data_IF_443112899907
#
_entry.id   IF_443112899907
#
_cell.length_a   1.000
_cell.length_b   1.000
_cell.length_c   1.000
_cell.angle_alpha   90.00
_cell.angle_beta   90.00
_cell.angle_gamma   90.00
#
_symmetry.space_group_name_H-M   'P 1'
#
loop_
_entity.id
_entity.type
_entity.pdbx_description
1 polymer ?
#
# COMPACT_ATOMS: atom_id res chain seq x y z
N UNK A 1 -8.31 6.33 5.23
CA UNK A 1 -8.14 7.44 5.26
C UNK A 1 -6.91 7.71 6.08
N UNK A 2 -6.82 7.17 7.74
CA UNK A 2 -6.11 7.86 8.70
C UNK A 2 -4.19 6.87 8.41
N UNK A 3 -4.65 6.18 7.40
CA UNK A 3 -3.47 5.50 7.20
C UNK A 3 -2.37 6.11 5.91
N UNK A 4 -2.82 6.91 5.13
CA UNK A 4 -2.21 7.73 4.12
C UNK A 4 -1.25 8.90 5.08
N UNK A 5 -2.24 9.24 6.08
CA UNK A 5 -1.00 10.43 6.88
C UNK A 5 0.09 9.82 7.55
N UNK A 6 0.07 8.76 7.74
CA UNK A 6 1.02 8.18 8.41
C UNK A 6 2.51 7.61 7.28
N UNK A 7 2.10 7.21 6.24
CA UNK A 7 3.34 7.20 5.48
C UNK A 7 3.55 8.22 4.73
N UNK A 8 2.77 9.44 4.48
CA UNK A 8 3.56 10.61 4.65
C UNK A 8 4.03 11.16 6.14
N UNK A 9 4.04 10.74 7.17
CA UNK A 9 4.78 11.26 7.97
C UNK A 9 6.30 10.48 7.87
N UNK A 10 5.59 9.30 7.43
CA UNK A 10 7.73 8.56 7.31
C UNK A 10 8.46 9.14 6.22
N UNK A 11 8.03 9.27 4.68
CA UNK A 11 8.32 10.79 3.33
C UNK A 11 8.63 11.46 4.39
N UNK A 12 8.13 12.38 4.77
CA UNK A 12 8.10 13.76 5.59
C UNK A 12 9.29 13.97 6.52
N UNK A 13 9.28 12.46 7.19
CA UNK A 13 10.17 12.27 7.93
C UNK A 13 11.91 11.68 7.48
N UNK A 14 11.66 10.86 6.68
CA UNK A 14 12.99 10.67 5.22
C UNK A 14 13.43 11.51 4.89
N UNK A 15 12.55 12.29 4.15
CA UNK A 15 12.56 13.58 3.50
C UNK A 15 12.51 14.70 4.22
N UNK A 16 13.85 15.20 4.49
CA UNK A 16 13.14 16.52 5.44
C UNK A 16 12.48 17.53 4.66
N UNK A 17 11.03 17.64 4.82
CA UNK A 17 10.08 18.51 4.52
C UNK A 17 9.98 19.77 4.70
N UNK A 18 10.93 20.01 5.94
CA UNK A 18 10.96 21.63 6.39
C UNK A 18 12.25 22.02 5.36
N UNK A 19 13.39 21.38 4.47
CA UNK A 19 13.98 22.00 3.29
C UNK A 19 13.57 22.13 1.78
N UNK A 20 12.42 20.93 2.07
CA UNK A 20 11.76 21.07 0.70
C UNK A 20 10.59 21.99 0.48
N UNK A 21 9.76 22.41 2.03
CA UNK A 21 9.13 23.75 1.49
C UNK A 21 9.89 24.83 1.63
N UNK A 22 11.04 24.94 2.24
CA UNK A 22 12.10 26.41 1.75
C UNK A 22 12.05 26.47 0.20
N UNK A 23 12.03 25.37 -0.40
CA UNK A 23 12.57 25.57 -1.72
C UNK A 23 11.41 25.98 -2.94
N UNK A 24 10.46 25.54 -2.58
CA UNK A 24 8.77 25.88 -3.01
C UNK A 24 8.47 26.94 -2.20
N UNK A 25 8.73 27.91 -1.45
CA UNK A 25 8.42 28.72 -1.42
C UNK A 25 8.37 30.36 -1.61
N UNK A 26 7.62 30.57 -2.57
CA UNK A 26 8.06 31.98 -3.42
C UNK A 26 9.09 33.07 -3.00
N UNK A 27 9.10 33.03 -1.67
CA UNK A 27 10.18 34.20 -1.53
C UNK A 27 11.85 33.82 -2.63
N UNK A 28 11.94 32.43 -2.84
CA UNK A 28 13.72 32.14 -3.26
C UNK A 28 13.57 32.45 -4.98
N UNK A 29 12.61 32.47 -5.82
CA UNK A 29 12.57 32.36 -7.36
C UNK A 29 13.87 32.99 -7.99
N UNK A 30 14.49 34.05 -7.37
CA UNK A 30 15.77 34.57 -8.00
C UNK A 30 17.37 33.83 -7.92
N UNK A 31 16.93 33.45 -6.28
CA UNK A 31 18.04 32.63 -6.03
C UNK A 31 18.04 31.39 -6.46
N UNK A 32 17.06 31.01 -7.06
CA UNK A 32 17.33 29.77 -7.71
C UNK A 32 17.67 29.72 -8.86
N UNK A 33 16.68 30.48 -9.71
CA UNK A 33 17.10 31.03 -11.36
C UNK A 33 19.20 31.10 -11.46
N UNK A 34 19.71 31.80 -10.03
CA UNK A 34 21.13 31.94 -10.41
C UNK A 34 21.58 30.51 -10.37
N UNK A 35 20.93 29.65 -8.82
CA UNK A 35 21.56 28.14 -8.78
C UNK A 35 21.46 27.60 -9.23
N UNK A 36 20.31 27.17 -10.65
CA UNK A 36 19.95 26.20 -11.08
C UNK A 36 19.94 26.22 -12.57
N UNK A 37 21.33 26.77 -12.89
CA UNK A 37 21.91 26.72 -14.72
C UNK A 37 22.36 25.20 -14.94
N UNK A 38 21.60 25.04 -16.43
CA UNK A 38 22.17 24.36 -17.35
C UNK A 38 23.20 23.82 -17.41
N UNK A 39 24.30 25.19 -17.53
CA UNK A 39 25.79 24.85 -17.25
C UNK A 39 25.99 24.07 -15.91
N UNK A 40 25.73 25.02 -14.86
CA UNK A 40 25.95 23.37 -13.46
C UNK A 40 25.46 22.39 -13.82
N UNK A 41 24.21 21.88 -14.50
CA UNK A 41 24.06 20.40 -14.84
C UNK A 41 24.63 19.74 -15.51
N UNK A 42 25.19 20.73 -16.11
CA UNK A 42 26.39 19.88 -17.29
C UNK A 42 27.86 19.57 -16.09
N UNK A 43 28.04 20.73 -15.34
CA UNK A 43 29.24 20.00 -13.92
C UNK A 43 29.07 18.88 -13.61
N UNK A 44 27.93 18.85 -12.99
CA UNK A 44 27.32 17.19 -11.74
C UNK A 44 26.98 16.10 -13.28
N UNK A 45 26.48 16.41 -14.50
CA UNK A 45 26.66 15.26 -15.11
C UNK A 45 28.18 14.45 -15.53
N UNK A 46 29.14 15.40 -16.05
CA UNK A 46 30.62 15.43 -16.46
C UNK A 46 31.25 14.70 -14.80
N UNK A 47 30.58 15.32 -13.31
CA UNK A 47 31.46 14.36 -12.61
C UNK A 47 30.58 12.62 -12.45
N UNK A 48 29.61 12.78 -12.67
CA UNK A 48 29.07 11.36 -12.68
C UNK A 48 29.80 10.47 -13.80
N UNK A 49 30.02 11.39 -14.88
CA UNK A 49 30.82 10.50 -16.09
C UNK A 49 32.37 10.09 -15.98
N UNK A 50 33.03 11.11 -14.89
CA UNK A 50 34.11 10.48 -14.57
C UNK A 50 34.19 9.48 -13.65
N UNK A 51 33.33 9.43 -12.93
CA UNK A 51 32.83 8.23 -11.98
C UNK A 51 32.48 6.98 -12.33
N UNK A 52 32.38 6.38 -13.23
CA UNK A 52 31.80 5.13 -13.53
C UNK A 52 31.49 3.96 -12.71
N UNK A 53 32.42 3.72 -12.18
CA UNK A 53 32.37 2.80 -10.95
C UNK A 53 32.58 3.57 -9.72
N UNK A 54 31.93 2.99 -8.78
CA UNK A 54 31.44 3.87 -7.39
C UNK A 54 32.48 3.02 -6.56
N UNK A 55 33.53 3.59 -5.38
CA UNK A 55 34.16 2.62 -4.55
C UNK A 55 34.36 3.90 -3.13
N UNK A 56 34.61 3.66 -2.64
CA UNK A 56 35.09 4.16 -1.25
C UNK A 56 35.64 5.53 -0.79
N UNK A 57 36.42 5.58 -2.07
CA UNK A 57 37.26 7.21 -2.74
C UNK A 57 36.35 7.98 -3.10
N UNK A 58 35.21 7.37 -4.26
CA UNK A 58 34.41 8.79 -4.71
C UNK A 58 32.84 8.63 -4.26
N UNK A 59 32.67 7.94 -3.45
CA UNK A 59 31.20 7.62 -2.87
C UNK A 59 30.49 8.74 -2.83
N UNK A 60 31.36 9.26 -1.14
CA UNK A 60 30.69 11.05 -1.12
C UNK A 60 30.61 11.68 -2.15
N UNK A 61 31.19 12.02 -3.41
CA UNK A 61 30.87 12.98 -3.97
C UNK A 61 29.66 12.57 -5.32
N UNK A 62 29.87 11.09 -5.78
CA UNK A 62 28.47 10.63 -6.62
C UNK A 62 27.22 10.99 -5.77
N UNK A 63 27.29 10.24 -4.51
CA UNK A 63 26.25 10.72 -3.80
C UNK A 63 25.89 12.11 -3.57
N UNK A 64 26.57 13.00 -3.30
CA UNK A 64 26.30 14.59 -3.29
C UNK A 64 26.05 14.93 -4.89
N UNK A 65 26.70 14.39 -5.70
CA UNK A 65 26.46 14.59 -7.10
C UNK A 65 24.74 14.00 -7.75
N UNK A 66 24.53 13.01 -7.26
CA UNK A 66 22.90 12.72 -7.69
C UNK A 66 22.17 13.10 -6.49
N UNK A 67 22.32 13.72 -5.72
CA UNK A 67 21.25 14.48 -4.35
C UNK A 67 20.97 15.55 -4.87
N UNK A 68 22.50 17.05 -5.76
CA UNK A 68 22.07 17.76 -6.41
C UNK A 68 21.31 17.69 -7.56
N UNK A 69 21.60 17.18 -8.74
CA UNK A 69 20.88 16.57 -9.84
C UNK A 69 19.24 16.67 -9.53
N UNK A 70 19.24 15.92 -8.09
CA UNK A 70 17.50 15.70 -7.51
C UNK A 70 17.07 16.95 -7.30
N UNK A 71 17.93 18.17 -6.83
CA UNK A 71 17.22 19.99 -6.66
C UNK A 71 16.85 20.27 -7.95
N UNK A 72 18.17 20.01 -8.88
CA UNK A 72 17.85 20.52 -10.36
C UNK A 72 16.21 20.31 -10.81
N UNK A 73 15.96 18.84 -10.58
CA UNK A 73 14.98 18.08 -11.83
C UNK A 73 13.30 18.56 -10.66
N UNK A 74 13.58 18.83 -9.60
CA UNK A 74 12.32 19.24 -8.92
C UNK A 74 12.65 20.59 -9.48
N UNK A 75 13.20 21.38 -9.51
CA UNK A 75 13.23 23.08 -10.07
C UNK A 75 13.46 22.52 -11.17
N UNK A 76 13.79 22.09 -12.27
CA UNK A 76 13.30 22.40 -13.58
C UNK A 76 11.87 21.58 -13.80
N UNK A 77 11.46 21.20 -13.42
CA UNK A 77 9.85 20.22 -13.93
C UNK A 77 8.95 21.45 -14.15
N UNK A 78 9.40 22.67 -13.03
CA UNK A 78 8.25 23.69 -12.64
C UNK A 78 8.69 24.88 -13.65
N UNK A 79 10.12 25.24 -13.40
CA UNK A 79 10.81 26.07 -14.18
C UNK A 79 11.26 26.50 -15.23
N UNK A 80 12.01 25.53 -15.67
CA UNK A 80 13.17 25.68 -16.26
C UNK A 80 13.14 23.80 -17.39
N UNK A 81 12.56 24.32 -18.59
CA UNK A 81 12.18 22.60 -19.16
C UNK A 81 13.29 21.90 -20.08
N UNK A 82 14.24 23.01 -20.38
CA UNK A 82 15.46 22.81 -20.29
C UNK A 82 16.19 22.16 -19.87
N UNK A 83 16.15 21.96 -18.33
CA UNK A 83 17.07 21.17 -17.41
C UNK A 83 16.72 19.96 -17.28
N UNK A 84 15.19 19.69 -17.47
CA UNK A 84 14.55 18.07 -17.43
C UNK A 84 15.03 17.80 -18.70
N UNK A 85 14.67 18.50 -20.21
CA UNK A 85 15.31 17.74 -21.23
C UNK A 85 16.99 17.48 -21.30
N UNK A 86 17.63 18.36 -20.54
CA UNK A 86 19.10 17.68 -20.50
C UNK A 86 19.46 16.43 -19.55
N UNK A 87 18.60 16.32 -18.38
CA UNK A 87 18.61 15.07 -17.65
C UNK A 87 18.20 13.96 -18.47
N UNK A 88 17.19 14.29 -19.07
CA UNK A 88 16.76 13.37 -20.48
C UNK A 88 17.52 12.92 -21.27
N UNK A 89 18.23 13.89 -22.39
CA UNK A 89 19.22 13.44 -23.21
C UNK A 89 20.35 12.71 -22.78
N UNK A 90 20.80 12.77 -21.36
CA UNK A 90 22.33 12.57 -21.19
C UNK A 90 21.72 11.27 -20.60
N UNK A 91 20.73 10.85 -20.79
CA UNK A 91 20.01 9.20 -20.00
C UNK A 91 20.88 9.00 -18.75
N UNK A 92 20.96 10.26 -18.08
CA UNK A 92 20.73 10.11 -16.52
C UNK A 92 20.26 8.80 -15.71
N UNK A 93 19.44 8.56 -16.41
CA UNK A 93 18.60 7.52 -15.74
C UNK A 93 20.01 5.48 -15.89
N UNK A 94 19.94 5.97 -17.04
CA UNK A 94 21.09 4.42 -17.30
C UNK A 94 22.42 4.80 -16.65
N UNK A 95 23.00 5.67 -16.35
CA UNK A 95 23.97 5.80 -14.99
C UNK A 95 23.42 4.94 -13.84
N UNK A 96 22.57 6.26 -13.13
CA UNK A 96 21.84 5.55 -11.71
C UNK A 96 21.59 3.95 -11.65
N UNK A 97 20.97 3.40 -13.26
CA UNK A 97 20.91 1.94 -12.89
C UNK A 97 22.57 1.11 -13.15
N UNK A 98 23.35 1.91 -13.52
CA UNK A 98 24.44 0.80 -13.94
C UNK A 98 25.41 1.09 -12.60
N UNK A 99 25.25 2.47 -11.69
CA UNK A 99 25.97 2.32 -10.47
C UNK A 99 25.28 0.89 -9.64
N UNK A 100 23.58 1.30 -9.33
CA UNK A 100 23.33 0.01 -8.77
C UNK A 100 23.30 -1.27 -9.31
N UNK A 101 23.86 -2.00 -10.58
CA UNK A 101 24.57 -3.22 -10.77
C UNK A 101 25.47 -3.51 -10.15
N UNK A 102 26.42 -2.01 -10.07
CA UNK A 102 27.86 -3.06 -9.18
C UNK A 102 27.38 -3.38 -7.80
N UNK A 103 27.42 -4.31 -7.50
CA UNK A 103 27.16 -5.08 -6.01
C UNK A 103 27.42 -4.46 -4.46
N UNK A 104 28.29 -4.20 -4.62
CA UNK A 104 28.72 -2.82 -3.33
C UNK A 104 27.79 -2.09 -3.13
N UNK A 105 27.00 -1.68 -4.38
CA UNK A 105 26.21 -0.09 -4.29
C UNK A 105 24.82 -0.42 -4.13
N UNK A 106 24.36 -1.88 -3.69
CA UNK A 106 23.08 -2.16 -3.74
C UNK A 106 23.08 -2.27 -1.70
N UNK A 107 23.85 -1.28 -1.38
CA UNK A 107 23.36 -1.23 0.33
C UNK A 107 23.99 0.13 0.55
N UNK A 108 23.73 0.14 1.64
CA UNK A 108 24.05 1.99 2.22
C UNK A 108 23.83 3.06 1.76
N UNK A 109 24.96 3.86 1.27
CA UNK A 109 24.27 5.42 1.08
C UNK A 109 24.53 5.76 -0.18
N UNK A 110 24.65 5.07 -1.20
CA UNK A 110 24.57 5.13 -2.88
C UNK A 110 23.13 4.43 -3.30
N UNK A 111 22.83 3.21 -2.83
CA UNK A 111 21.32 2.37 -2.43
C UNK A 111 20.14 3.47 -2.55
N UNK A 112 20.59 3.67 -1.09
CA UNK A 112 19.39 5.28 -0.34
C UNK A 112 19.42 6.31 -1.47
N UNK A 113 20.64 6.65 -2.34
CA UNK A 113 20.45 8.41 -2.66
C UNK A 113 19.36 7.98 -4.16
N UNK A 114 20.17 6.50 -4.84
CA UNK A 114 19.57 6.27 -6.09
C UNK A 114 17.91 6.34 -5.75
N UNK A 115 17.87 5.32 -4.96
CA UNK A 115 16.32 5.09 -4.89
C UNK A 115 15.61 6.40 -4.00
N UNK A 116 15.87 7.07 -3.11
CA UNK A 116 15.35 8.70 -2.75
C UNK A 116 15.28 9.63 -4.07
N UNK A 117 16.53 9.72 -4.59
CA UNK A 117 16.12 10.77 -5.51
C UNK A 117 15.55 10.36 -7.03
N UNK A 118 14.90 9.10 -7.21
CA UNK A 118 14.57 8.34 -8.39
C UNK A 118 13.16 8.72 -7.92
N UNK A 119 12.66 8.60 -6.15
CA UNK A 119 11.13 8.45 -5.75
C UNK A 119 10.58 10.03 -5.67
N UNK A 120 11.82 10.68 -5.31
CA UNK A 120 11.60 12.07 -5.74
C UNK A 120 11.18 12.91 -6.98
N UNK A 121 11.76 12.54 -8.24
CA UNK A 121 11.66 12.77 -9.02
C UNK A 121 10.22 12.38 -9.63
N UNK A 122 10.36 11.16 -9.51
CA UNK A 122 9.12 10.46 -10.14
C UNK A 122 7.68 11.33 -9.45
N UNK A 123 7.75 11.34 -7.74
CA UNK A 123 6.66 12.00 -7.32
C UNK A 123 6.32 13.11 -7.93
N UNK A 124 7.77 14.41 -7.87
CA UNK A 124 7.12 15.68 -8.34
C UNK A 124 7.23 16.02 -10.31
N UNK A 125 7.21 15.10 -10.87
CA UNK A 125 7.05 15.40 -12.46
C UNK A 125 5.58 15.65 -12.71
N UNK A 126 5.37 16.55 -13.20
CA UNK A 126 3.99 16.87 -13.33
C UNK A 126 3.41 16.82 -14.93
N UNK A 127 4.44 16.73 -15.68
CA UNK A 127 4.45 17.24 -17.26
C UNK A 127 4.17 15.46 -17.86
N UNK A 128 3.07 15.52 -18.65
CA UNK A 128 2.82 14.14 -19.25
C UNK A 128 3.87 13.75 -19.87
N UNK A 129 4.51 14.35 -20.70
CA UNK A 129 5.60 14.54 -21.77
C UNK A 129 6.71 13.68 -20.74
N UNK A 130 6.89 14.59 -19.66
CA UNK A 130 8.37 14.08 -18.56
C UNK A 130 7.93 12.86 -18.13
N UNK A 131 6.67 12.14 -17.37
CA UNK A 131 5.86 11.27 -16.84
C UNK A 131 6.37 10.03 -18.05
N UNK A 132 6.22 10.03 -19.65
CA UNK A 132 6.35 9.06 -20.56
C UNK A 132 7.63 9.02 -20.64
N UNK A 133 8.23 10.07 -21.50
CA UNK A 133 9.47 9.92 -21.36
C UNK A 133 10.49 9.24 -19.99
N UNK A 134 10.24 9.47 -18.65
CA UNK A 134 10.75 8.66 -17.27
C UNK A 134 10.62 7.15 -18.08
N UNK A 135 9.55 6.71 -18.44
CA UNK A 135 9.12 5.39 -18.50
C UNK A 135 9.07 4.70 -19.57
N UNK A 136 9.29 5.04 -20.65
CA UNK A 136 9.80 4.97 -22.20
C UNK A 136 10.97 4.39 -22.22
N UNK A 137 12.01 4.33 -21.24
CA UNK A 137 13.28 3.53 -21.39
C UNK A 137 13.69 2.39 -21.10
N UNK A 138 12.33 1.72 -19.99
CA UNK A 138 12.13 0.52 -19.18
C UNK A 138 13.20 0.68 -18.10
N UNK A 139 14.01 1.54 -18.08
CA UNK A 139 14.84 1.93 -16.60
C UNK A 139 14.80 1.85 -15.29
N UNK A 140 13.23 2.59 -14.99
CA UNK A 140 12.65 2.07 -13.82
C UNK A 140 12.28 0.26 -13.61
N UNK A 141 11.86 -0.45 -14.56
CA UNK A 141 11.44 -1.50 -14.18
C UNK A 141 12.79 -2.11 -13.91
N UNK A 142 13.52 -2.06 -14.93
CA UNK A 142 15.02 -2.34 -14.35
C UNK A 142 15.43 -2.65 -13.38
N UNK A 143 15.59 -0.93 -12.58
CA UNK A 143 15.67 -0.96 -10.89
C UNK A 143 14.77 -1.34 -10.05
N UNK A 144 13.67 -1.80 -10.74
CA UNK A 144 12.52 -2.44 -9.63
C UNK A 144 13.18 -3.84 -9.58
N UNK A 145 13.69 -4.38 -10.56
CA UNK A 145 13.82 -5.49 -10.17
C UNK A 145 15.42 -5.79 -9.95
N UNK A 146 16.24 -4.83 -9.32
CA UNK A 146 17.09 -4.78 -9.04
C UNK A 146 17.21 -5.57 -7.65
N UNK A 147 18.28 -6.55 -6.97
CA UNK A 147 18.55 -6.98 -5.94
C UNK A 147 18.92 -5.94 -5.34
N UNK A 148 18.52 -5.71 -4.28
CA UNK A 148 19.21 -4.78 -3.12
C UNK A 148 19.72 -5.51 -1.87
N UNK A 149 20.07 -5.01 -0.89
CA UNK A 149 20.83 -5.83 0.30
C UNK A 149 19.50 -4.97 0.86
N UNK A 150 18.74 -6.31 1.56
CA UNK A 150 17.12 -5.59 2.71
C UNK A 150 18.23 -6.08 4.02
N UNK A 151 19.06 -6.41 4.30
CA UNK A 151 19.17 -6.72 5.62
C UNK A 151 19.66 -5.01 6.29
N UNK A 152 20.04 -4.16 4.98
CA UNK A 152 19.74 -2.58 5.61
C UNK A 152 18.55 -2.02 5.30
N UNK A 153 17.78 -1.94 6.44
CA UNK A 153 16.11 -1.26 6.72
C UNK A 153 16.29 -0.35 6.36
N UNK A 154 17.10 0.41 6.12
CA UNK A 154 16.52 1.72 5.40
C UNK A 154 16.91 2.13 4.18
N UNK A 155 17.27 1.42 3.56
CA UNK A 155 17.33 0.76 2.11
C UNK A 155 15.82 -0.21 0.95
N UNK A 156 15.32 -0.63 2.45
CA UNK A 156 13.95 -1.20 2.02
C UNK A 156 13.33 -0.12 2.41
N UNK A 157 13.50 0.61 3.07
CA UNK A 157 12.05 1.59 3.11
C UNK A 157 12.32 2.31 1.87
N UNK A 158 13.34 2.83 1.98
CA UNK A 158 13.86 3.77 0.54
C UNK A 158 13.20 2.85 -0.72
N UNK A 159 13.33 1.96 -0.91
CA UNK A 159 12.80 0.71 -1.95
C UNK A 159 11.65 1.05 -2.01
N UNK A 160 10.87 0.93 -0.64
CA UNK A 160 9.29 0.51 -0.93
C UNK A 160 8.86 1.78 -1.45
N UNK A 161 9.57 2.87 -0.80
CA UNK A 161 9.09 4.74 -0.78
C UNK A 161 8.85 4.45 -2.16
N UNK A 162 10.39 4.34 -3.24
CA UNK A 162 10.02 4.26 -4.26
C UNK A 162 9.43 3.75 -5.53
N UNK A 163 8.79 2.02 -5.17
CA UNK A 163 7.87 1.69 -5.80
C UNK A 163 6.22 2.31 -5.57
N UNK A 164 6.54 2.99 -4.34
CA UNK A 164 5.10 3.31 -4.01
C UNK A 164 5.21 4.63 -5.17
N UNK A 165 6.36 5.34 -5.00
CA UNK A 165 6.28 6.54 -6.33
C UNK A 165 5.93 6.18 -7.87
N UNK A 166 6.23 5.03 -7.34
CA UNK A 166 6.30 4.80 -9.50
C UNK A 166 4.67 4.05 -9.33
N UNK A 167 3.87 3.90 -8.66
CA UNK A 167 2.85 2.91 -8.33
C UNK A 167 1.57 4.07 -8.89
N UNK A 168 1.54 5.44 -8.25
CA UNK A 168 1.24 6.58 -7.96
C UNK A 168 1.42 7.60 -9.72
N UNK A 169 2.48 6.59 -10.47
CA UNK A 169 2.29 7.35 -11.84
C UNK A 169 1.00 6.15 -12.79
N UNK A 170 1.08 4.93 -12.13
CA UNK A 170 -0.21 3.99 -12.94
C UNK A 170 -1.25 4.87 -13.39
N UNK A 171 -2.00 4.53 -14.68
CA UNK A 171 -3.06 4.96 -15.26
C UNK A 171 -3.18 4.35 -16.79
N UNK A 172 -4.33 4.13 -16.91
CA UNK A 172 -4.76 3.27 -18.17
C UNK A 172 -3.97 4.20 -19.34
N UNK A 173 -3.09 4.89 -19.64
CA UNK A 173 -2.34 5.46 -20.97
C UNK A 173 -0.78 5.32 -20.52
N UNK A 174 -0.34 4.86 -19.14
CA UNK A 174 1.28 4.56 -18.59
C UNK A 174 1.54 3.38 -18.49
N UNK A 175 0.26 2.40 -18.08
CA UNK A 175 0.19 1.02 -17.20
C UNK A 175 1.38 0.36 -18.62
N UNK A 176 1.19 0.29 -19.75
CA UNK A 176 2.18 -0.68 -20.75
C UNK A 176 3.66 0.13 -20.42
N UNK A 177 3.97 0.81 -20.08
CA UNK A 177 5.48 1.09 -19.65
C UNK A 177 5.83 0.18 -18.50
N UNK A 178 5.20 -0.25 -17.36
CA UNK A 178 5.35 -1.23 -16.15
C UNK A 178 5.58 -2.05 -16.72
N UNK A 179 4.81 -2.65 -17.20
CA UNK A 179 4.34 -4.31 -18.34
C UNK A 179 5.64 -4.70 -19.04
N UNK A 180 6.27 -5.59 -18.77
CA UNK A 180 7.27 -6.10 -19.51
C UNK A 180 7.00 -7.35 -19.94
N UNK A 181 6.47 -7.86 -21.56
CA UNK A 181 6.36 -9.13 -22.02
C UNK A 181 7.22 -9.85 -22.62
N UNK A 182 7.12 -11.19 -21.88
CA UNK A 182 8.19 -12.21 -22.10
C UNK A 182 8.91 -12.56 -24.09
N UNK A 183 9.92 -12.62 -24.07
CA UNK A 183 10.18 -13.02 -25.60
C UNK A 183 9.50 -14.70 -25.58
N UNK A 184 9.30 -14.23 -26.84
CA UNK A 184 7.96 -15.22 -28.03
C UNK A 184 7.73 -16.22 -27.68
N UNK A 185 8.80 -17.76 -27.02
CA UNK A 185 9.54 -18.33 -27.13
C UNK A 185 9.28 -19.38 -26.53
N UNK A 186 8.62 -19.31 -25.20
CA UNK A 186 7.59 -19.87 -24.35
C UNK A 186 6.08 -20.20 -24.44
N UNK A 187 6.18 -21.52 -25.60
CA UNK A 187 4.59 -21.86 -26.01
C UNK A 187 3.20 -21.07 -24.45
N UNK A 188 2.47 -20.78 -25.59
CA UNK A 188 1.07 -20.72 -25.03
C UNK A 188 0.34 -20.13 -24.29
N UNK A 189 0.95 -18.86 -23.03
CA UNK A 189 0.79 -17.84 -22.48
C UNK A 189 1.52 -16.58 -23.16
N UNK A 190 0.76 -15.72 -23.52
CA UNK A 190 1.12 -13.87 -23.81
C UNK A 190 0.87 -13.54 -22.32
N UNK A 191 1.64 -14.41 -21.30
CA UNK A 191 1.78 -13.63 -19.46
C UNK A 191 2.35 -12.54 -19.70
N UNK A 192 2.16 -11.13 -19.62
CA UNK A 192 2.68 -10.08 -19.41
C UNK A 192 3.35 -10.47 -17.37
N UNK A 193 4.10 -9.96 -17.46
CA UNK A 193 5.06 -9.14 -16.08
C UNK A 193 5.17 -8.00 -15.55
N UNK A 194 4.65 -8.10 -14.40
CA UNK A 194 4.49 -6.41 -13.97
C UNK A 194 5.70 -6.05 -12.83
N UNK A 195 6.65 -6.23 -12.74
CA UNK A 195 7.75 -6.03 -12.18
C UNK A 195 7.94 -5.14 -10.86
N UNK A 196 6.24 -4.15 -10.61
CA UNK A 196 5.99 -3.42 -10.02
C UNK A 196 5.19 -3.92 -8.87
N UNK A 197 4.47 -4.80 -9.37
CA UNK A 197 3.49 -5.67 -8.28
C UNK A 197 4.57 -7.05 -8.17
N UNK A 198 5.29 -7.67 -8.76
CA UNK A 198 5.62 -9.15 -8.52
C UNK A 198 6.83 -8.63 -7.16
N UNK A 199 7.63 -7.76 -7.44
CA UNK A 199 8.90 -7.00 -6.23
C UNK A 199 7.86 -7.05 -5.07
N UNK A 200 6.88 -5.88 -4.95
CA UNK A 200 6.48 -5.33 -3.75
C UNK A 200 5.75 -6.53 -2.98
N UNK A 201 5.05 -7.55 -3.65
CA UNK A 201 3.95 -8.25 -2.70
C UNK A 201 4.96 -9.42 -1.75
N UNK A 202 6.54 -9.50 -2.17
CA UNK A 202 7.46 -10.08 -1.41
C UNK A 202 7.68 -9.27 0.01
N UNK A 203 7.44 -8.47 0.21
CA UNK A 203 7.08 -7.76 1.76
C UNK A 203 5.95 -7.26 2.38
N UNK A 204 4.86 -8.39 2.10
CA UNK A 204 3.66 -7.90 2.05
C UNK A 204 3.53 -8.12 3.72
N UNK A 205 4.39 -9.11 4.40
CA UNK A 205 4.10 -9.80 5.57
C UNK A 205 5.25 -9.24 6.31
N UNK A 206 5.94 -8.15 5.89
CA UNK A 206 7.39 -7.63 6.61
C UNK A 206 7.24 -7.56 8.14
N UNK A 207 8.38 -6.90 9.06
CA UNK A 207 7.76 -7.16 10.42
C UNK A 207 7.15 -5.53 10.42
N UNK A 208 7.97 -4.55 9.67
CA UNK A 208 7.62 -3.09 10.17
C UNK A 208 6.01 -3.05 9.37
N UNK A 209 5.18 -2.31 10.25
CA UNK A 209 3.85 -1.73 9.74
C UNK A 209 4.10 -0.84 8.34
N UNK A 210 5.41 -0.14 8.49
CA UNK A 210 4.99 1.00 7.18
C UNK A 210 5.58 0.41 5.79
N UNK A 211 6.12 -0.74 6.20
CA UNK A 211 6.57 -1.28 4.77
C UNK A 211 5.54 -2.32 4.15
N UNK A 212 4.41 -2.50 5.41
CA UNK A 212 2.82 -3.71 4.84
C UNK A 212 1.99 -2.17 4.27
N UNK A 213 2.16 -1.25 4.88
CA UNK A 213 0.95 -0.33 4.92
C UNK A 213 1.55 0.75 2.95
N UNK A 214 2.75 0.64 2.40
CA UNK A 214 3.48 0.69 1.34
C UNK A 214 3.54 -0.30 0.43
N UNK A 215 2.90 -1.54 0.59
CA UNK A 215 2.98 -2.28 -0.02
C UNK A 215 1.36 -2.07 -0.35
N UNK A 216 0.81 -2.41 0.63
CA UNK A 216 -0.88 -2.56 0.70
C UNK A 216 -1.45 -1.08 -0.74
N UNK A 217 -0.39 -0.29 -0.14
CA UNK A 217 -1.01 1.36 -1.01
C UNK A 217 -0.46 0.83 -2.47
N UNK A 218 0.43 0.27 -2.89
CA UNK A 218 0.94 -0.14 -3.87
C UNK A 218 0.02 -0.96 -4.83
N UNK A 219 -0.19 -2.31 -4.10
CA UNK A 219 -1.19 -3.39 -4.45
C UNK A 219 -2.52 -2.02 -4.78
N UNK A 220 -3.17 -1.71 -4.08
CA UNK A 220 -4.53 -1.04 -4.32
C UNK A 220 -4.22 0.07 -5.31
N UNK A 221 -3.51 0.53 -5.63
CA UNK A 221 -3.10 1.71 -6.67
C UNK A 221 -3.00 1.05 -8.04
N UNK A 222 -2.57 -0.64 -8.07
CA UNK A 222 -2.23 -1.41 -9.18
C UNK A 222 -3.85 -1.46 -9.85
N UNK A 223 -4.20 -2.40 -8.14
CA UNK A 223 -6.12 -2.68 -8.73
C UNK A 223 -7.06 -1.24 -8.96
N UNK A 224 -6.46 0.02 -8.53
CA UNK A 224 -7.34 0.65 -9.40
C UNK A 224 -6.98 1.05 -11.16
N UNK A 225 -6.10 0.44 -11.44
CA UNK A 225 -6.01 0.96 -13.23
C UNK A 225 -6.61 -0.43 -13.91
N UNK A 226 -7.98 0.35 -14.64
CA UNK A 226 -8.77 -0.41 -15.68
C UNK A 226 -8.54 -0.85 -16.33
N UNK A 227 -7.26 -1.54 -16.57
CA UNK A 227 -6.83 -2.18 -17.58
C UNK A 227 -6.94 -3.79 -17.69
N UNK A 228 -7.31 -4.62 -18.90
CA UNK A 228 -7.87 -5.95 -18.63
C UNK A 228 -6.54 -6.64 -18.72
N UNK A 229 -5.09 -6.56 -19.04
CA UNK A 229 -3.93 -6.98 -18.90
C UNK A 229 -3.72 -7.27 -17.70
N UNK A 230 -3.60 -6.15 -16.67
CA UNK A 230 -3.59 -6.01 -15.50
C UNK A 230 -4.30 -7.19 -14.78
N UNK A 231 -5.68 -6.79 -14.75
CA UNK A 231 -6.58 -7.65 -14.20
C UNK A 231 -6.28 -8.88 -14.35
N UNK A 232 -5.81 -9.54 -15.65
CA UNK A 232 -5.49 -11.07 -15.95
C UNK A 232 -4.13 -11.39 -15.08
N UNK A 233 -3.47 -10.46 -15.24
CA UNK A 233 -1.95 -11.07 -14.39
C UNK A 233 -2.13 -11.18 -13.03
N UNK A 234 -3.02 -9.94 -12.25
CA UNK A 234 -3.33 -9.82 -10.86
C UNK A 234 -4.03 -11.13 -9.58
N UNK A 235 -4.59 -12.09 -11.22
CA UNK A 235 -5.79 -13.09 -10.84
C UNK A 235 -5.33 -14.35 -11.27
N UNK A 236 -3.79 -14.57 -12.52
CA UNK A 236 -3.10 -15.45 -12.58
C UNK A 236 -2.04 -16.04 -11.70
N UNK A 237 -1.90 -17.36 -11.26
CA UNK A 237 -0.95 -17.66 -10.74
C UNK A 237 0.48 -17.14 -11.70
N UNK A 238 1.46 -16.68 -10.78
CA UNK A 238 1.45 -17.06 -9.01
C UNK A 238 1.42 -15.22 -8.19
N UNK A 239 0.95 -14.09 -9.23
CA UNK A 239 0.63 -13.19 -8.40
C UNK A 239 -0.66 -13.25 -7.68
N UNK A 240 -1.38 -14.57 -8.62
CA UNK A 240 -2.81 -14.25 -7.50
C UNK A 240 -2.55 -15.15 -6.02
N UNK A 241 -1.49 -15.48 -5.92
CA UNK A 241 -1.30 -16.19 -4.72
C UNK A 241 -1.33 -15.16 -3.32
N UNK A 242 -0.70 -14.12 -3.68
CA UNK A 242 -0.91 -12.70 -2.28
C UNK A 242 -1.95 -12.68 -1.91
N UNK A 243 -3.40 -12.87 -2.39
CA UNK A 243 -4.24 -13.09 -2.08
C UNK A 243 -5.28 -13.95 -0.79
N UNK A 244 -4.45 -14.65 -1.51
CA UNK A 244 -4.47 -16.16 -0.21
C UNK A 244 -3.48 -15.92 1.12
N UNK A 245 -2.29 -15.38 0.67
CA UNK A 245 -1.26 -14.51 1.60
C UNK A 245 -1.91 -14.20 2.48
N UNK A 246 -2.74 -12.99 2.27
CA UNK A 246 -3.21 -12.37 2.81
C UNK A 246 -4.66 -12.19 3.91
N UNK A 247 -5.53 -13.20 3.30
CA UNK A 247 -6.01 -14.03 3.86
C UNK A 247 -5.71 -15.01 5.20
N UNK A 248 -4.73 -15.44 5.07
CA UNK A 248 -4.15 -16.41 6.14
C UNK A 248 -3.63 -15.44 7.14
N UNK A 249 -2.43 -14.42 6.63
CA UNK A 249 -2.07 -12.88 7.63
C UNK A 249 -3.06 -12.66 8.65
N UNK A 250 -4.26 -12.23 8.13
CA UNK A 250 -5.53 -11.98 8.81
C UNK A 250 -5.84 -13.24 9.79
N UNK A 251 -5.88 -14.30 9.06
CA UNK A 251 -6.11 -15.37 10.30
C UNK A 251 -5.15 -15.48 11.66
N UNK A 252 -3.82 -15.14 10.98
CA UNK A 252 -2.85 -15.38 12.44
C UNK A 252 -3.06 -14.05 13.37
N UNK A 253 -3.72 -12.61 13.02
CA UNK A 253 -3.38 -11.73 13.25
C UNK A 253 -4.87 -11.66 14.59
N UNK A 254 -5.51 -12.82 13.91
CA UNK A 254 -6.87 -12.49 15.03
C UNK A 254 -6.62 -13.75 16.08
N UNK A 255 -5.53 -15.08 15.74
CA UNK A 255 -5.37 -15.76 16.91
C UNK A 255 -4.75 -15.02 17.79
N UNK A 256 -3.65 -14.26 16.93
CA UNK A 256 -2.83 -13.72 18.36
C UNK A 256 -3.60 -12.59 18.87
N UNK A 257 -4.30 -11.62 18.27
CA UNK A 257 -5.30 -11.42 18.89
C UNK A 257 -6.10 -11.94 20.22
N UNK A 258 -6.65 -13.30 20.21
CA UNK A 258 -7.42 -14.10 20.60
C UNK A 258 -6.39 -14.66 22.14
N UNK A 259 -5.23 -14.28 22.20
CA UNK A 259 -3.99 -14.69 23.39
C UNK A 259 -3.50 -13.18 23.66
N UNK A 260 -4.20 -12.44 23.78
CA UNK A 260 -4.31 -10.63 24.08
C UNK A 260 -5.44 -10.84 24.59
N UNK A 261 -6.40 -11.33 24.33
CA UNK A 261 -8.17 -11.15 25.19
C UNK A 261 -7.39 -11.42 26.52
N UNK A 262 -7.12 -12.55 26.65
CA UNK A 262 -7.01 -13.33 28.35
C UNK A 262 -5.90 -12.81 29.31
N UNK A 263 -4.67 -12.31 28.79
CA UNK A 263 -4.07 -11.58 29.80
C UNK A 263 -4.61 -9.58 30.41
N UNK A 264 -5.82 -9.52 29.15
CA UNK A 264 -6.35 -8.12 29.31
C UNK A 264 -7.38 -8.14 29.87
N UNK A 265 -7.96 -9.66 30.47
CA UNK A 265 -9.50 -9.22 31.16
C UNK A 265 -8.53 -8.98 32.63
N UNK A 266 -7.21 -9.37 32.42
CA UNK A 266 -6.96 -8.41 34.30
C UNK A 266 -6.96 -6.74 34.47
N UNK A 267 -7.42 -6.55 33.30
CA UNK A 267 -7.07 -4.68 33.15
C UNK A 267 -5.77 -3.99 33.71
N UNK A 268 -4.97 -5.21 33.46
CA UNK A 268 -3.17 -4.16 33.64
C UNK A 268 -3.01 -3.61 31.94
N UNK A 269 -2.64 -2.41 32.56
CA UNK A 269 -1.89 -1.38 31.05
C UNK A 269 -1.31 -1.94 30.20
N UNK A 270 -0.32 -2.70 30.58
CA UNK A 270 0.43 -3.07 29.91
C UNK A 270 -0.21 -4.22 28.86
N UNK A 271 -1.07 -4.71 29.17
CA UNK A 271 -1.54 -6.07 28.64
C UNK A 271 -2.84 -4.98 28.12
N UNK A 272 -3.41 -4.36 28.30
CA UNK A 272 -4.82 -3.44 27.60
C UNK A 272 -3.81 -2.92 26.18
N UNK A 273 -2.60 -2.28 26.49
CA UNK A 273 -1.86 -1.51 25.41
C UNK A 273 -0.95 -2.59 24.12
N UNK A 274 -1.04 -3.70 25.05
CA UNK A 274 -0.61 -4.78 23.72
C UNK A 274 -1.49 -5.00 23.51
N UNK A 275 -3.08 -5.35 23.32
CA UNK A 275 -4.58 -5.86 22.48
C UNK A 275 -4.73 -4.44 22.41
N UNK A 276 -4.50 -2.94 22.44
CA UNK A 276 -4.87 -2.16 21.44
C UNK A 276 -3.75 -2.20 19.87
N UNK A 277 -2.69 -2.55 20.20
CA UNK A 277 -1.88 -2.08 18.95
C UNK A 277 -2.31 -3.84 18.41
N UNK A 278 -2.58 -4.95 18.51
CA UNK A 278 -3.00 -6.12 18.28
C UNK A 278 -3.88 -5.81 17.42
N UNK A 279 -5.31 -4.94 18.15
CA UNK A 279 -6.40 -4.53 17.38
C UNK A 279 -6.63 -3.75 16.22
N UNK A 280 -5.60 -3.07 16.06
CA UNK A 280 -5.04 -1.99 15.56
C UNK A 280 -4.47 -2.44 13.92
N UNK A 281 -3.53 -3.76 14.24
CA UNK A 281 -2.77 -4.17 13.06
C UNK A 281 -4.22 -5.11 12.25
N UNK A 282 -5.41 -5.65 13.24
CA UNK A 282 -6.65 -6.85 12.76
C UNK A 282 -7.59 -5.25 12.11
N UNK A 283 -7.44 -3.98 12.55
CA UNK A 283 -8.57 -3.46 11.67
C UNK A 283 -7.58 -2.63 10.45
N UNK A 284 -6.66 -2.52 10.25
CA UNK A 284 -5.97 -2.04 9.30
C UNK A 284 -5.92 -3.31 8.17
N UNK A 285 -5.67 -4.89 8.57
CA UNK A 285 -5.70 -5.72 7.90
C UNK A 285 -7.36 -5.78 7.35
N UNK A 286 -8.15 -5.72 7.50
CA UNK A 286 -9.73 -5.79 7.47
C UNK A 286 -10.34 -4.31 6.94
N UNK A 287 -9.60 -3.38 6.83
CA UNK A 287 -9.43 -1.94 6.09
C UNK A 287 -8.70 -1.69 4.79
N UNK A 288 -7.56 -2.51 4.62
CA UNK A 288 -7.29 -3.27 3.28
C UNK A 288 -8.02 -3.85 2.55
N UNK A 289 -8.67 -5.33 3.28
CA UNK A 289 -9.62 -6.25 2.59
C UNK A 289 -10.93 -5.59 2.05
N UNK A 290 -11.40 -4.91 2.93
CA UNK A 290 -12.32 -3.83 1.84
C UNK A 290 -12.03 -2.74 1.24
N UNK A 291 -11.33 -2.30 1.17
CA UNK A 291 -10.49 -1.98 0.11
C UNK A 291 -10.58 -2.34 -0.95
N UNK A 292 -10.21 -3.77 -1.22
CA UNK A 292 -9.99 -4.98 -2.07
C UNK A 292 -11.18 -4.74 -2.59
N UNK A 293 -12.26 -5.46 -1.96
CA UNK A 293 -13.46 -6.03 -2.23
C UNK A 293 -14.18 -4.16 -2.84
N UNK A 294 -13.80 -2.85 -2.56
CA UNK A 294 -14.74 -2.53 -3.15
C UNK A 294 -14.25 -1.98 -4.33
N UNK A 295 -13.24 -2.84 -5.27
CA UNK A 295 -13.06 -2.91 -6.48
C UNK A 295 -14.06 -3.58 -7.13
N UNK A 296 -15.00 -2.88 -8.09
CA UNK A 296 -16.02 -3.77 -8.83
C UNK A 296 -15.89 -4.70 -9.84
N UNK A 297 -14.41 -4.91 -9.80
CA UNK A 297 -14.39 -6.64 -10.78
C UNK A 297 -14.99 -7.79 -10.27
N UNK A 298 -15.72 -8.41 -10.59
CA UNK A 298 -16.33 -9.51 -10.14
C UNK A 298 -15.41 -10.38 -10.16
N UNK A 299 -14.27 -10.42 -11.30
CA UNK A 299 -13.46 -11.64 -11.38
C UNK A 299 -12.09 -12.00 -9.89
N UNK A 300 -11.98 -10.86 -9.50
CA UNK A 300 -10.98 -10.33 -8.49
C UNK A 300 -11.85 -10.73 -6.85
N UNK A 301 -12.85 -10.14 -7.14
CA UNK A 301 -13.76 -10.44 -5.82
C UNK A 301 -14.36 -11.99 -5.66
N UNK A 302 -14.75 -12.79 -6.97
CA UNK A 302 -15.06 -14.45 -6.84
C UNK A 302 -13.33 -15.15 -6.65
N UNK A 303 -12.07 -14.30 -7.10
CA UNK A 303 -10.59 -15.48 -6.85
C UNK A 303 -10.44 -14.96 -5.30
N UNK A 304 -10.21 -13.99 -4.57
CA UNK A 304 -10.00 -13.23 -3.33
C UNK A 304 -11.39 -13.91 -1.96
N UNK A 305 -12.76 -14.25 -2.92
CA UNK A 305 -13.85 -14.68 -2.05
C UNK A 305 -13.33 -16.02 -1.70
N UNK A 306 -13.30 -16.65 -2.49
CA UNK A 306 -13.18 -18.49 -2.50
C UNK A 306 -11.56 -18.63 -1.49
N UNK A 307 -11.07 -18.10 -1.60
CA UNK A 307 -10.13 -18.20 -0.64
C UNK A 307 -10.15 -17.19 0.65
N UNK A 308 -10.68 -16.34 0.94
CA UNK A 308 -11.36 -15.71 2.26
C UNK A 308 -12.10 -16.30 3.06
N UNK A 309 -13.76 -17.25 2.21
CA UNK A 309 -14.44 -17.83 2.62
C UNK A 309 -14.04 -19.14 3.38
N UNK A 310 -12.58 -19.88 2.70
CA UNK A 310 -12.22 -20.91 3.41
C UNK A 310 -11.56 -20.80 4.74
N UNK A 311 -10.75 -19.39 5.01
CA UNK A 311 -10.18 -19.22 6.03
C UNK A 311 -11.68 -18.70 6.82
N UNK A 312 -12.28 -17.39 6.71
CA UNK A 312 -13.22 -16.60 7.15
C UNK A 312 -14.32 -17.93 8.03
N UNK A 313 -14.57 -19.22 7.11
CA UNK A 313 -15.30 -20.17 8.02
C UNK A 313 -15.08 -20.47 9.18
N UNK A 314 -13.75 -20.61 9.38
CA UNK A 314 -13.16 -21.13 10.69
C UNK A 314 -13.26 -20.21 11.76
N UNK A 315 -12.53 -18.60 11.24
CA UNK A 315 -12.50 -17.51 11.88
C UNK A 315 -13.85 -16.81 12.66
N UNK A 316 -14.86 -16.99 12.04
CA UNK A 316 -15.94 -16.02 12.25
C UNK A 316 -16.65 -16.86 13.42
N UNK A 317 -16.38 -18.51 13.85
CA UNK A 317 -16.78 -18.93 14.90
C UNK A 317 -16.02 -18.44 15.97
N UNK A 318 -14.05 -18.71 15.90
CA UNK A 318 -13.73 -18.60 17.06
C UNK A 318 -13.35 -16.95 17.66
N UNK A 319 -13.63 -15.90 16.34
CA UNK A 319 -13.17 -14.47 17.41
C UNK A 319 -14.88 -14.07 17.43
N UNK A 320 -15.76 -13.96 17.34
CA UNK A 320 -17.26 -13.52 17.66
C UNK A 320 -17.61 -14.06 18.79
N UNK A 321 -17.27 -15.06 19.07
CA UNK A 321 -17.54 -16.00 20.33
C UNK A 321 -16.78 -15.38 21.59
N UNK A 322 -15.19 -15.00 21.30
CA UNK A 322 -14.30 -14.73 22.35
C UNK A 322 -14.56 -12.85 22.75
N UNK A 323 -14.83 -12.45 21.63
CA UNK A 323 -14.99 -10.66 21.72
C UNK A 323 -16.25 -10.45 21.85
N UNK A 324 -17.31 -11.05 21.82
CA UNK A 324 -18.72 -11.37 22.51
C UNK A 324 -18.34 -11.38 24.43
N UNK A 325 -17.99 -12.74 24.69
CA UNK A 325 -17.41 -12.75 25.92
C UNK A 325 -16.91 -11.78 26.85
N UNK A 326 -15.58 -11.16 26.14
CA UNK A 326 -14.81 -9.91 26.66
C UNK A 326 -16.18 -8.62 27.15
N UNK A 327 -17.04 -8.26 25.84
CA UNK A 327 -17.66 -7.17 25.71
C UNK A 327 -18.54 -7.39 26.50
N UNK A 328 -19.35 -8.68 26.84
CA UNK A 328 -20.39 -9.02 27.87
C UNK A 328 -19.46 -9.22 29.25
N UNK A 329 -17.99 -9.41 29.68
CA UNK A 329 -17.78 -9.40 30.94
C UNK A 329 -16.99 -7.89 31.31
N UNK A 330 -16.80 -6.67 30.36
CA UNK A 330 -16.13 -5.66 30.41
C UNK A 330 -17.91 -4.77 30.67
N UNK A 331 -18.83 -4.94 29.90
CA UNK A 331 -19.97 -4.31 30.19
C UNK A 331 -20.86 -4.47 31.07
N UNK A 332 -20.47 -6.09 32.51
CA UNK A 332 -20.90 -6.40 33.43
C UNK A 332 -22.32 -7.38 33.53
N UNK A 333 -22.53 -7.61 32.06
CA UNK A 333 -23.89 -8.01 31.51
C UNK A 333 -24.10 -9.57 31.52
N UNK A 334 -24.96 -9.97 32.60
CA UNK A 334 -24.53 -11.84 32.67
C UNK A 334 -25.81 -11.81 31.52
N UNK A 335 -25.36 -12.49 30.24
CA UNK A 335 -26.27 -13.05 29.30
C UNK A 335 -26.18 -14.80 29.60
N UNK A 336 -27.33 -15.07 30.31
CA UNK A 336 -28.00 -16.44 30.78
C UNK A 336 -28.14 -17.75 30.37
N UNK A 337 -28.20 -16.98 28.62
CA UNK A 337 -28.56 -18.20 27.30
C UNK A 337 -27.84 -18.91 26.21
N UNK A 338 -27.09 -19.29 26.74
CA UNK A 338 -26.94 -20.15 25.49
C UNK A 338 -27.40 -20.76 24.96
N UNK A 339 -27.70 -21.06 23.83
CA UNK A 339 -28.30 -22.34 23.31
C UNK A 339 -27.60 -23.52 22.68
N UNK A 340 -27.32 -24.43 23.07
CA UNK A 340 -26.57 -25.55 23.46
C UNK A 340 -26.36 -26.42 22.31
N UNK A 341 -27.17 -26.22 20.94
CA UNK A 341 -28.16 -27.02 20.20
C UNK A 341 -28.19 -26.29 18.80
N UNK A 342 -27.40 -25.62 18.34
CA UNK A 342 -27.30 -25.19 16.79
C UNK A 342 -26.18 -25.06 16.01
N UNK A 343 -26.20 -26.50 15.27
CA UNK A 343 -25.18 -27.27 14.11
C UNK A 343 -25.64 -26.54 12.91
N UNK A 344 -24.79 -25.92 12.36
CA UNK A 344 -24.27 -26.03 10.79
C UNK A 344 -25.83 -25.04 9.93
N UNK A 345 -26.81 -24.83 10.52
CA UNK A 345 -27.38 -24.13 9.72
C UNK A 345 -28.04 -22.39 9.89
N UNK A 346 -26.60 -21.77 9.70
CA UNK A 346 -27.03 -20.30 9.92
C UNK A 346 -27.05 -19.91 9.11
N UNK A 347 -27.18 -20.31 7.77
CA UNK A 347 -26.76 -19.46 6.11
C UNK A 347 -28.02 -19.73 5.30
N UNK A 348 -29.22 -19.95 5.44
CA UNK A 348 -30.39 -20.34 5.15
C UNK A 348 -31.53 -19.76 5.26
N UNK A 349 -31.99 -19.38 6.40
CA UNK A 349 -33.15 -18.83 6.59
C UNK A 349 -33.19 -17.86 7.99
N UNK A 350 -33.98 -16.27 7.69
CA UNK A 350 -34.26 -15.67 8.81
C UNK A 350 -34.76 -16.29 10.18
N UNK A 351 -33.86 -16.32 10.97
CA UNK A 351 -34.39 -16.25 12.50
C UNK A 351 -35.06 -15.21 13.20
N UNK A 352 -36.24 -15.60 12.80
CA UNK A 352 -37.59 -14.83 13.56
C UNK A 352 -37.71 -15.66 14.69
N UNK A 353 -36.37 -15.18 15.67
CA UNK A 353 -36.56 -15.00 17.60
C UNK A 353 -36.99 -13.25 17.82
N UNK A 354 -37.88 -12.94 18.15
CA UNK A 354 -38.03 -11.60 18.92
C UNK A 354 -37.31 -12.17 20.30
N UNK A 355 -35.65 -11.41 20.24
CA UNK A 355 -35.23 -11.27 21.56
C UNK A 355 -35.96 -9.49 21.87
N UNK A 356 -36.85 -10.06 22.47
CA UNK A 356 -37.49 -8.44 22.74
C UNK A 356 -36.48 -7.43 23.79
N UNK A 357 -36.21 -6.27 23.08
CA UNK A 357 -35.05 -5.66 24.03
C UNK A 357 -33.99 -5.38 24.80
N UNK A 358 -32.63 -6.17 23.85
CA UNK A 358 -31.78 -5.91 24.89
C UNK A 358 -31.23 -4.01 25.14
N UNK A 359 -32.17 -3.84 26.33
CA UNK A 359 -31.65 -2.43 26.54
C UNK A 359 -29.91 -2.30 27.05
N UNK A 360 -29.11 -1.84 26.29
CA UNK A 360 -28.05 -1.54 26.37
C UNK A 360 -28.00 -0.06 27.42
N UNK A 361 -26.87 -0.50 28.62
CA UNK A 361 -26.97 0.52 29.76
C UNK A 361 -25.68 1.66 29.15
N UNK A 362 -25.93 2.92 29.38
CA UNK A 362 -24.82 3.61 28.97
C UNK A 362 -23.52 3.48 29.52
N UNK A 363 -22.87 3.31 28.65
CA UNK A 363 -21.54 2.93 29.64
C UNK A 363 -21.01 3.93 30.68
N UNK A 364 -20.73 3.29 31.66
CA UNK A 364 -20.04 4.07 33.08
C UNK A 364 -18.64 5.21 32.28
N UNK A 365 -18.82 6.21 33.04
CA UNK A 365 -17.76 7.55 32.31
C UNK A 365 -16.58 7.04 32.47
N UNK A 366 -16.14 5.86 33.17
CA UNK A 366 -15.00 5.54 33.85
C UNK A 366 -14.47 4.65 32.56
N UNK A 367 -15.27 4.24 31.79
CA UNK A 367 -14.93 3.35 29.88
C UNK A 367 -14.73 4.62 29.26
N UNK A 368 -14.77 5.94 29.12
CA UNK A 368 -14.54 7.11 28.22
C UNK A 368 -13.24 7.65 28.65
N UNK A 369 -12.24 7.04 28.91
CA UNK A 369 -10.74 8.03 29.08
C UNK A 369 -10.07 6.82 29.00
N UNK A 370 -8.62 7.29 28.36
CA UNK A 370 -8.16 7.16 27.16
C UNK A 370 -7.42 6.34 26.19
N UNK A 371 -7.93 4.88 26.61
CA UNK A 371 -7.45 4.08 26.25
C UNK A 371 -9.02 3.61 24.99
N UNK A 372 -8.59 3.95 23.58
CA UNK A 372 -9.43 3.80 22.91
C UNK A 372 -9.93 2.24 22.03
N UNK A 373 -9.65 1.24 22.83
CA UNK A 373 -9.00 -0.06 22.44
C UNK A 373 -11.15 -0.44 22.70
N UNK A 374 -11.63 -0.06 23.40
CA UNK A 374 -13.20 -0.69 24.24
C UNK A 374 -14.14 -0.40 23.19
N UNK A 375 -13.94 0.80 22.37
CA UNK A 375 -14.36 1.43 21.64
C UNK A 375 -14.51 0.75 20.09
N UNK A 376 -12.66 0.65 19.77
CA UNK A 376 -12.79 0.49 18.22
C UNK A 376 -13.08 -1.38 18.13
N UNK A 377 -12.80 -2.07 19.67
CA UNK A 377 -13.43 -3.36 19.68
C UNK A 377 -15.32 -3.22 18.89
N UNK A 378 -16.37 -2.35 19.44
CA UNK A 378 -17.56 -1.90 18.78
C UNK A 378 -17.65 -1.95 17.81
N UNK A 379 -16.95 -1.07 16.96
CA UNK A 379 -16.83 -0.64 15.68
C UNK A 379 -16.01 -2.25 14.54
N UNK A 380 -15.10 -3.08 15.20
CA UNK A 380 -15.34 -4.11 14.38
C UNK A 380 -16.31 -5.28 14.25
N UNK A 381 -17.60 -5.35 15.52
CA UNK A 381 -18.16 -5.88 15.67
C UNK A 381 -19.33 -5.51 14.04
N UNK A 382 -19.67 -4.48 13.97
CA UNK A 382 -20.23 -4.43 12.52
C UNK A 382 -19.73 -4.61 11.18
N UNK A 383 -18.24 -4.50 11.31
CA UNK A 383 -17.46 -4.56 10.19
C UNK A 383 -17.64 -6.11 9.92
N UNK A 384 -17.35 -7.08 11.04
CA UNK A 384 -17.77 -8.40 10.96
C UNK A 384 -19.35 -9.10 10.29
N UNK A 385 -20.20 -8.02 11.50
CA UNK A 385 -21.55 -8.52 10.57
C UNK A 385 -22.08 -7.76 8.67
N UNK A 386 -20.92 -6.78 8.49
CA UNK A 386 -21.56 -6.20 7.06
C UNK A 386 -20.75 -7.30 6.22
N UNK A 387 -19.88 -8.17 6.67
CA UNK A 387 -18.98 -9.32 5.83
C UNK A 387 -20.24 -10.44 6.13
N UNK A 388 -20.92 -10.43 6.42
CA UNK A 388 -22.56 -11.43 6.78
C UNK A 388 -23.14 -10.89 5.89
N UNK A 389 -23.27 -9.63 5.45
CA UNK A 389 -24.52 -8.65 4.65
C UNK A 389 -23.93 -9.19 3.24
N UNK A 390 -23.28 -9.11 2.76
CA UNK A 390 -22.35 -9.19 1.57
C UNK A 390 -22.99 -10.96 0.73
N UNK A 391 -22.91 -11.36 1.59
CA UNK A 391 -23.33 -13.26 1.15
C UNK A 391 -24.84 -13.44 0.70
N UNK A 392 -25.83 -12.26 1.19
CA UNK A 392 -27.12 -12.22 0.82
C UNK A 392 -27.11 -11.65 -1.10
N UNK A 393 -26.37 -11.44 -1.82
CA UNK A 393 -26.24 -11.14 -3.12
C UNK A 393 -25.31 -11.83 -3.70
N UNK A 394 -26.25 -12.90 -3.82
CA UNK A 394 -25.62 -14.39 -5.14
C UNK A 394 -26.72 -13.94 -6.02
N UNK A 395 -25.96 -14.65 -7.66
CA UNK A 395 -25.96 -13.99 -9.22
C UNK A 395 -27.43 -14.64 -9.47
N UNK A 396 -28.17 -13.24 -9.80
CA UNK A 396 -29.60 -13.76 -10.30
C UNK A 396 -30.87 -13.00 -10.46
N UNK A 397 -30.29 -11.51 -10.06
CA UNK A 397 -30.91 -10.42 -10.27
C UNK A 397 -30.00 -9.27 -11.72
N UNK A 398 -31.06 -9.49 -12.99
CA UNK A 398 -30.37 -8.71 -13.92
C UNK A 398 -30.86 -7.35 -13.38
N UNK A 399 -29.13 -6.50 -13.95
CA UNK A 399 -29.77 -4.82 -13.49
C UNK A 399 -30.74 -4.47 -13.95
N UNK A 400 -31.72 -3.67 -13.55
CA UNK A 400 -32.92 -2.87 -14.20
C UNK A 400 -32.53 -1.98 -15.10
N UNK A 401 -32.52 -1.88 -16.62
CA UNK A 401 -31.94 -1.08 -17.35
C UNK A 401 -32.47 0.40 -17.02
N UNK A 402 -32.02 1.50 -17.09
CA UNK A 402 -32.58 2.79 -16.83
C UNK A 402 -33.58 3.21 -18.16
N UNK A 403 -34.60 3.31 -17.05
CA UNK A 403 -35.58 3.65 -17.82
C UNK A 403 -35.52 5.13 -18.19
N UNK A 404 -35.69 5.69 -19.57
CA UNK A 404 -35.85 7.30 -19.59
C UNK A 404 -37.07 7.97 -18.69
N UNK A 405 -36.64 9.11 -18.20
CA UNK A 405 -37.61 10.14 -17.77
C UNK A 405 -38.37 10.27 -18.95
N UNK A 406 -39.49 10.35 -19.21
CA UNK A 406 -40.77 11.34 -19.83
C UNK A 406 -41.18 11.65 -18.64
N UNK A 407 -41.03 12.88 -18.79
CA UNK A 407 -41.79 13.88 -18.24
C UNK A 407 -43.35 14.01 -18.83
N UNK A 408 -44.62 14.08 -17.97
CA UNK A 408 -45.84 14.57 -18.68
C UNK A 408 -46.38 15.59 -17.09
N UNK A 409 -46.82 16.52 -17.61
CA UNK A 409 -47.39 17.54 -16.79
C UNK A 409 -48.64 17.13 -16.53
N UNK A 410 -49.22 17.47 -15.36
CA UNK A 410 -51.20 17.71 -14.89
C UNK A 410 -51.25 18.59 -13.67
#
# INVERSE_FOLDING_TARGET
>A
MASLASIDALASKLLKRDWWQGLFSGANQEEGARKYTPEELRNLYDTLHRNPVVNESNRAVVVETIRSISEFMIWGDQHEPRIFDFFLENNIMLYLYNILLQPANRAGEVAKQVLQTLGIIIQNVRSETGVFFLFSNNHINNIVGVRFDFDDEEVLGFYISFLKAVSLKLSPKTVNFFVVEPASDAAGSAAIDLPLYSEAIKFAHHREGMVRAGVRTLTLNVMAVMDPNIQAFVCSPPASAYFGSIATYLVRQIEHLHQYLAPAQALAPQALSSLDSQMAEVEDVLSYCNDVFRWRHREWCRHYWSQLNHAGRLMAVMVMRELLQLLLQVMRVRVTCWPASCGSRWWAHTCSARCSSVQVPPLPPALYQPHGCLVRLGTLLPAAALYASVEQHSPGTAWPEPQHCHGQAA
#
